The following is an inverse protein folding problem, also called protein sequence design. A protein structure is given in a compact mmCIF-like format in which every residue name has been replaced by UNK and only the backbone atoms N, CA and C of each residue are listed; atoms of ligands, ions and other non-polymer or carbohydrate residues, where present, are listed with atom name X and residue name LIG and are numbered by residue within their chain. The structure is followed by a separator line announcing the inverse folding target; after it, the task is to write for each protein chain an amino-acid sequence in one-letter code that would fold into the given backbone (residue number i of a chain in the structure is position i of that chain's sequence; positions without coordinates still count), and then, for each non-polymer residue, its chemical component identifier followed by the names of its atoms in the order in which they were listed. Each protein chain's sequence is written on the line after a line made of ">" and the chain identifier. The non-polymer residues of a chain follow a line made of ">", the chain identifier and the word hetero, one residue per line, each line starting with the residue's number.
data_IF_242524159831
#
_entry.id   IF_242524159831
#
_cell.length_a   1.000
_cell.length_b   1.000
_cell.length_c   1.000
_cell.angle_alpha   90.00
_cell.angle_beta   90.00
_cell.angle_gamma   90.00
#
_symmetry.space_group_name_H-M   'P 1'
#
loop_
_entity.id
_entity.type
_entity.pdbx_description
1 polymer ?
#
# COMPACT_ATOMS: atom_id res chain seq x y z
N UNK A 1 -10.77 27.09 16.19
CA UNK A 1 -10.15 25.95 16.83
C UNK A 1 -11.12 26.08 18.28
N UNK A 2 -11.09 27.08 19.02
CA UNK A 2 -11.67 27.17 20.39
C UNK A 2 -13.00 27.07 20.19
N UNK A 3 -13.96 27.26 19.41
CA UNK A 3 -15.53 27.28 19.12
C UNK A 3 -16.10 25.84 19.82
N UNK A 4 -15.83 24.51 19.24
CA UNK A 4 -15.96 23.53 19.80
C UNK A 4 -16.18 23.10 21.37
N UNK A 5 -15.16 23.68 22.20
CA UNK A 5 -14.71 23.56 22.90
C UNK A 5 -15.41 24.56 24.40
N UNK A 6 -15.45 25.54 23.31
CA UNK A 6 -16.66 26.55 24.08
C UNK A 6 -17.96 26.58 24.40
N UNK A 7 -18.49 25.57 23.20
CA UNK A 7 -19.81 24.86 23.25
C UNK A 7 -19.86 23.71 23.93
N UNK A 8 -18.91 22.83 24.38
CA UNK A 8 -19.02 21.76 25.88
C UNK A 8 -18.46 22.55 26.65
N UNK A 9 -18.69 23.86 26.92
CA UNK A 9 -18.38 24.63 28.63
C UNK A 9 -16.76 24.72 29.02
N UNK A 10 -15.66 24.42 28.28
CA UNK A 10 -14.41 24.25 29.19
C UNK A 10 -14.51 25.95 29.37
N UNK A 11 -13.68 25.85 30.31
CA UNK A 11 -12.80 27.14 31.07
C UNK A 11 -12.08 27.73 29.88
N UNK A 12 -11.85 29.22 30.02
CA UNK A 12 -11.38 30.20 28.90
C UNK A 12 -9.52 29.60 29.39
N UNK A 13 -9.24 28.86 30.13
CA UNK A 13 -7.78 28.84 30.71
C UNK A 13 -7.39 27.22 29.65
N UNK A 14 -8.73 26.23 30.06
CA UNK A 14 -8.47 25.31 28.97
C UNK A 14 -8.71 25.22 27.54
N UNK A 15 -9.71 26.42 26.92
CA UNK A 15 -9.88 26.51 26.05
C UNK A 15 -8.74 26.29 25.14
N UNK A 16 -7.62 27.58 25.86
CA UNK A 16 -6.44 28.42 25.24
C UNK A 16 -5.45 27.10 25.15
N UNK A 17 -5.27 26.43 26.50
CA UNK A 17 -4.38 25.15 26.67
C UNK A 17 -4.58 24.33 25.19
N UNK A 18 -5.82 23.67 25.22
CA UNK A 18 -5.78 22.64 24.12
C UNK A 18 -6.12 23.38 22.61
N UNK A 19 -6.38 24.47 22.49
CA UNK A 19 -6.27 25.26 20.94
C UNK A 19 -4.61 25.32 20.95
N UNK A 20 -4.14 25.77 21.41
CA UNK A 20 -2.11 26.25 21.63
C UNK A 20 -1.18 24.73 21.19
N UNK A 21 -2.07 23.55 22.40
CA UNK A 21 -1.55 21.90 21.47
C UNK A 21 -1.92 21.75 20.61
N UNK A 22 -3.24 21.86 19.81
CA UNK A 22 -3.87 21.70 18.91
C UNK A 22 -3.00 22.31 17.63
N UNK A 23 -2.75 23.33 18.04
CA UNK A 23 -1.93 24.35 17.18
C UNK A 23 -0.55 24.03 16.44
N UNK A 24 0.36 24.23 17.53
CA UNK A 24 1.74 23.76 17.54
C UNK A 24 1.55 22.35 16.83
N UNK A 25 0.58 21.21 17.49
CA UNK A 25 1.01 19.94 16.53
C UNK A 25 0.71 19.93 15.09
N UNK A 26 -0.08 20.58 14.58
CA UNK A 26 -0.28 21.35 13.48
C UNK A 26 0.50 22.29 12.44
N UNK A 27 1.46 23.08 13.37
CA UNK A 27 2.25 23.88 12.81
C UNK A 27 1.32 25.25 12.65
N UNK A 28 0.49 25.44 13.05
CA UNK A 28 -0.80 26.95 12.57
C UNK A 28 -0.67 27.52 14.02
N UNK A 29 0.65 27.17 14.67
CA UNK A 29 -0.22 28.57 16.08
C UNK A 29 0.43 29.91 15.90
N UNK A 30 0.91 29.92 14.45
CA UNK A 30 1.59 31.21 14.49
C UNK A 30 0.38 32.14 13.51
N UNK A 31 -0.79 30.98 13.17
CA UNK A 31 -2.10 31.67 12.49
C UNK A 31 -3.03 32.27 13.43
N UNK A 32 -3.23 31.58 14.55
CA UNK A 32 -4.01 31.60 15.48
C UNK A 32 -5.31 32.73 15.57
N UNK A 33 -4.24 34.06 15.34
CA UNK A 33 -4.81 35.31 15.25
C UNK A 33 -5.50 35.71 13.48
N UNK A 34 -4.86 35.10 12.82
CA UNK A 34 -5.55 34.89 11.18
C UNK A 34 -7.23 34.50 11.08
N UNK A 35 -7.80 35.18 10.24
CA UNK A 35 -8.79 35.00 9.26
C UNK A 35 -9.05 34.04 8.73
N UNK A 36 -10.01 32.70 8.57
CA UNK A 36 -9.97 31.58 7.79
C UNK A 36 -9.54 31.92 6.82
N UNK A 37 -10.70 33.03 6.03
CA UNK A 37 -11.04 33.14 4.58
C UNK A 37 -9.68 33.57 3.92
N UNK A 38 -8.68 33.72 4.70
CA UNK A 38 -7.70 34.96 4.06
C UNK A 38 -6.56 32.91 4.49
N UNK A 39 -6.22 32.43 4.82
CA UNK A 39 -5.59 30.97 4.96
C UNK A 39 -5.44 30.45 3.40
N UNK A 40 -4.29 29.77 3.18
CA UNK A 40 -4.23 29.06 2.18
C UNK A 40 -4.75 27.77 1.89
N UNK A 41 -4.97 26.93 0.89
CA UNK A 41 -5.48 25.48 1.14
C UNK A 41 -5.30 24.20 2.22
N UNK A 42 -4.11 24.55 2.06
CA UNK A 42 -3.58 23.61 3.04
C UNK A 42 -3.72 23.86 4.46
N UNK A 43 -3.74 24.88 4.92
CA UNK A 43 -3.99 25.78 5.95
C UNK A 43 -5.14 25.38 6.95
N UNK A 44 -6.14 26.05 6.09
CA UNK A 44 -7.40 25.80 6.27
C UNK A 44 -7.87 24.40 6.27
N UNK A 45 -7.19 23.62 6.10
CA UNK A 45 -7.31 21.56 5.91
C UNK A 45 -6.59 21.61 7.37
N UNK A 46 -5.27 21.98 8.06
CA UNK A 46 -4.74 21.81 8.93
C UNK A 46 -5.94 22.51 9.80
N UNK A 47 -6.43 23.87 9.68
CA UNK A 47 -7.37 24.10 10.69
C UNK A 47 -8.98 23.54 10.96
N UNK A 48 -8.99 22.50 9.98
CA UNK A 48 -10.66 21.80 9.84
C UNK A 48 -9.88 20.16 10.48
N UNK A 49 -8.70 19.83 10.85
CA UNK A 49 -8.44 18.98 11.16
C UNK A 49 -8.31 19.07 12.74
N UNK A 50 -7.45 20.42 13.32
CA UNK A 50 -7.27 20.49 14.56
C UNK A 50 -8.98 21.05 14.86
N UNK A 51 -9.64 21.06 14.55
CA UNK A 51 -10.98 21.40 14.92
C UNK A 51 -11.59 20.40 15.28
N UNK A 52 -11.44 18.95 14.91
CA UNK A 52 -11.88 17.74 14.74
C UNK A 52 -10.86 17.19 16.39
N UNK A 53 -9.66 17.50 15.91
CA UNK A 53 -8.83 16.65 16.85
C UNK A 53 -9.07 17.72 18.37
N UNK A 54 -9.05 18.99 18.97
CA UNK A 54 -9.32 19.44 20.15
C UNK A 54 -10.61 18.70 21.18
N UNK A 55 -11.85 17.98 20.31
CA UNK A 55 -12.48 17.90 20.39
C UNK A 55 -12.89 15.95 21.91
N UNK A 56 -11.80 15.58 21.12
CA UNK A 56 -11.37 14.15 21.70
C UNK A 56 -12.67 13.33 21.61
N UNK A 57 -13.23 13.13 20.79
CA UNK A 57 -14.27 12.41 20.43
C UNK A 57 -13.84 10.99 20.22
N UNK A 58 -15.50 10.11 20.83
CA UNK A 58 -15.35 8.60 20.58
C UNK A 58 -14.53 8.12 18.98
N UNK A 59 -15.15 8.37 18.42
CA UNK A 59 -14.81 8.42 16.80
C UNK A 59 -14.73 8.98 16.02
N UNK A 60 -13.72 9.12 14.96
CA UNK A 60 -13.16 9.89 14.37
C UNK A 60 -13.86 9.68 12.91
N UNK A 61 -14.05 10.29 11.93
CA UNK A 61 -14.47 10.14 10.57
C UNK A 61 -13.51 11.25 9.55
N UNK A 62 -12.38 10.80 9.03
CA UNK A 62 -11.49 11.43 8.48
C UNK A 62 -11.69 10.84 6.87
N UNK A 63 -12.05 12.05 6.08
CA UNK A 63 -12.12 11.74 4.44
C UNK A 63 -11.22 12.66 3.90
N UNK A 64 -9.39 12.08 3.23
CA UNK A 64 -8.05 11.90 3.07
C UNK A 64 -8.26 13.68 3.52
N UNK A 65 -7.74 13.44 5.19
CA UNK A 65 -7.11 14.93 6.01
C UNK A 65 -6.00 15.20 5.31
N UNK A 66 -4.79 14.49 4.84
CA UNK A 66 -3.58 14.46 4.77
C UNK A 66 -3.55 15.15 3.14
N UNK A 67 -4.40 14.94 2.11
CA UNK A 67 -4.59 15.22 0.38
C UNK A 67 -3.76 16.69 -0.04
N UNK A 68 -3.79 17.65 0.93
CA UNK A 68 -3.32 18.87 0.21
C UNK A 68 -1.82 19.30 1.06
N UNK A 69 -1.29 18.35 1.84
CA UNK A 69 -0.67 18.50 2.70
C UNK A 69 1.00 18.55 1.82
N UNK A 70 1.89 19.07 1.96
CA UNK A 70 3.56 18.50 1.17
C UNK A 70 3.72 16.97 1.93
N UNK A 71 4.49 16.31 1.05
CA UNK A 71 4.83 14.96 1.88
C UNK A 71 5.87 14.93 3.08
N UNK A 72 6.61 16.00 3.25
CA UNK A 72 7.04 16.17 4.53
C UNK A 72 6.48 15.79 5.92
N UNK A 73 5.60 16.80 5.83
CA UNK A 73 4.77 17.22 6.67
C UNK A 73 3.38 16.22 6.80
N UNK A 74 2.76 15.74 5.56
CA UNK A 74 2.60 14.36 5.53
C UNK A 74 2.64 13.17 6.34
N UNK A 75 4.15 12.34 6.16
CA UNK A 75 5.00 11.59 6.85
C UNK A 75 4.56 11.91 8.18
N UNK A 76 5.22 13.51 8.83
CA UNK A 76 5.16 13.71 10.33
C UNK A 76 3.61 13.57 10.82
N UNK A 77 2.62 14.18 10.07
CA UNK A 77 1.04 13.75 10.16
C UNK A 77 0.68 12.45 10.55
N UNK A 78 1.08 11.60 9.84
CA UNK A 78 0.99 10.01 9.70
C UNK A 78 1.33 9.63 11.20
N UNK A 79 2.33 10.10 11.31
CA UNK A 79 2.95 9.28 12.93
C UNK A 79 2.64 10.20 13.52
N UNK A 80 2.23 11.55 14.24
CA UNK A 80 1.58 12.20 15.31
C UNK A 80 -0.67 11.69 15.16
N UNK A 81 -1.05 11.43 13.92
CA UNK A 81 -1.95 10.66 13.90
C UNK A 81 -2.38 9.34 14.68
N UNK A 82 -1.02 8.86 14.31
CA UNK A 82 -1.46 7.10 14.50
C UNK A 82 -1.02 7.38 16.04
N UNK A 83 -0.32 8.36 16.95
CA UNK A 83 0.45 8.37 17.95
C UNK A 83 -1.02 8.88 19.22
N UNK A 84 -1.56 9.66 18.27
CA UNK A 84 -3.04 10.36 19.11
C UNK A 84 -3.98 9.20 19.06
N UNK A 85 -4.03 8.05 18.22
CA UNK A 85 -5.19 7.33 18.13
C UNK A 85 -4.84 6.16 18.99
N UNK A 86 -3.37 5.58 19.24
CA UNK A 86 -2.65 5.01 20.39
C UNK A 86 -3.58 5.63 21.88
N UNK A 87 -3.40 7.22 21.67
CA UNK A 87 -2.98 7.32 22.95
C UNK A 87 -4.94 7.70 23.43
N UNK A 88 -5.43 7.54 22.55
CA UNK A 88 -6.83 8.23 22.74
C UNK A 88 -7.95 6.62 22.41
N UNK A 89 -8.58 6.28 23.36
CA UNK A 89 -9.48 5.23 22.88
C UNK A 89 -11.01 5.19 22.16
N UNK A 90 -10.00 5.81 20.93
CA UNK A 90 -11.71 5.89 19.81
C UNK A 90 -11.26 5.33 18.65
N UNK A 91 -12.39 5.18 18.09
CA UNK A 91 -12.08 4.05 16.82
C UNK A 91 -12.09 5.53 15.72
N UNK A 92 -11.16 5.00 14.70
CA UNK A 92 -11.15 6.24 13.29
C UNK A 92 -11.45 5.68 12.71
N UNK A 93 -12.38 5.86 11.41
CA UNK A 93 -12.26 5.80 9.97
C UNK A 93 -11.95 6.82 9.39
N UNK A 94 -10.31 6.01 8.31
CA UNK A 94 -10.15 7.21 7.61
C UNK A 94 -9.53 6.51 6.22
N UNK A 95 -9.94 7.68 5.71
CA UNK A 95 -10.37 7.21 3.83
C UNK A 95 -9.40 8.24 3.45
N UNK A 96 -8.47 7.51 2.26
CA UNK A 96 -7.41 7.82 1.78
C UNK A 96 -7.17 6.90 0.67
N UNK A 97 -6.75 7.68 -0.87
CA UNK A 97 -6.20 7.43 -1.82
C UNK A 97 -4.63 6.69 -1.51
N UNK A 98 -3.75 7.52 -0.66
CA UNK A 98 -2.41 7.05 -0.45
C UNK A 98 -2.47 5.54 0.54
N UNK A 99 -1.63 4.85 -0.39
CA UNK A 99 -0.80 3.56 0.21
C UNK A 99 -0.50 3.75 1.28
N UNK A 100 0.67 4.66 1.20
CA UNK A 100 1.80 4.66 2.55
C UNK A 100 0.79 4.93 3.66
N UNK A 101 -0.12 6.23 3.54
CA UNK A 101 -1.17 5.97 4.83
C UNK A 101 -1.73 5.28 5.36
N UNK A 102 -2.52 4.77 4.66
CA UNK A 102 -3.16 3.50 4.95
C UNK A 102 -2.08 2.14 5.83
N UNK A 103 -1.10 1.87 4.62
CA UNK A 103 -0.46 0.54 5.36
C UNK A 103 0.74 1.19 7.03
N UNK A 104 0.49 2.65 7.02
CA UNK A 104 1.44 3.32 8.17
C UNK A 104 0.50 3.34 9.41
N UNK A 105 -0.80 3.78 9.38
CA UNK A 105 -1.88 4.20 10.42
C UNK A 105 -2.38 2.97 10.44
N UNK A 106 -3.06 2.03 9.91
CA UNK A 106 -4.28 1.68 9.86
C UNK A 106 -4.25 0.10 11.20
N UNK A 107 -5.00 -0.29 11.62
CA UNK A 107 -5.09 -1.56 12.18
C UNK A 107 -5.65 -2.70 11.08
N UNK A 108 -6.52 -2.43 10.18
CA UNK A 108 -7.33 -2.67 9.16
C UNK A 108 -7.09 -1.70 7.87
N UNK A 109 -6.99 -2.74 7.02
CA UNK A 109 -6.97 -1.96 6.06
C UNK A 109 -8.60 -2.34 4.92
N UNK A 110 -9.60 -1.65 4.29
CA UNK A 110 -10.50 -2.35 3.60
C UNK A 110 -10.28 -1.78 2.43
N UNK A 111 -9.91 -2.69 0.98
CA UNK A 111 -9.51 -1.92 -0.08
C UNK A 111 -10.86 -2.17 -0.78
N UNK A 112 -11.63 -1.38 -1.39
CA UNK A 112 -12.91 -0.74 -2.00
C UNK A 112 -12.72 -0.42 -4.02
N UNK A 113 -13.45 -1.25 -4.30
CA UNK A 113 -13.44 -0.70 -5.81
C UNK A 113 -14.91 -0.90 -6.31
N UNK A 114 -15.62 0.29 -7.01
CA UNK A 114 -16.96 0.01 -7.31
C UNK A 114 -17.60 -0.12 -6.41
N UNK A 115 -17.93 0.32 -5.15
CA UNK A 115 -18.62 0.35 -4.37
C UNK A 115 -18.85 -1.03 -3.47
N UNK A 116 -17.67 -1.72 -3.58
CA UNK A 116 -17.88 -2.94 -3.44
C UNK A 116 -16.29 -3.37 -2.20
N UNK A 117 -16.59 -4.18 -1.04
CA UNK A 117 -15.18 -3.92 0.07
C UNK A 117 -14.43 -5.75 -0.46
N UNK A 118 -13.66 -5.85 -1.19
CA UNK A 118 -12.60 -6.26 -1.81
C UNK A 118 -12.22 -7.11 -1.41
N UNK A 119 -11.34 -6.73 -0.04
CA UNK A 119 -10.78 -6.87 1.23
C UNK A 119 -10.60 -6.05 2.36
N UNK A 120 -10.99 -7.07 3.86
CA UNK A 120 -10.61 -5.78 4.48
C UNK A 120 -10.02 -6.76 5.69
N UNK A 121 -8.78 -6.28 5.72
CA UNK A 121 -7.52 -7.57 6.66
C UNK A 121 -6.22 -6.26 7.24
N UNK A 122 -5.96 -6.95 8.19
CA UNK A 122 -4.25 -6.26 8.49
C UNK A 122 -3.17 -5.52 7.29
N UNK A 123 -2.57 -4.53 7.30
CA UNK A 123 -1.75 -4.30 6.10
C UNK A 123 -0.97 -5.35 5.72
N UNK A 124 -0.30 -5.52 6.85
CA UNK A 124 0.54 -7.37 6.63
C UNK A 124 -0.20 -8.23 5.68
N UNK A 125 -1.23 -8.93 5.84
CA UNK A 125 -2.26 -9.73 5.01
C UNK A 125 -2.46 -9.22 3.42
N UNK A 126 -2.98 -7.72 3.95
CA UNK A 126 -3.46 -6.80 2.21
C UNK A 126 -2.61 -7.24 1.37
N UNK A 127 -1.34 -6.47 1.65
CA UNK A 127 0.15 -6.61 1.36
C UNK A 127 0.50 -8.22 0.40
N UNK A 128 0.63 -9.26 1.90
CA UNK A 128 0.86 -10.52 1.33
C UNK A 128 0.39 -11.46 1.07
N UNK A 129 -1.13 -11.56 1.46
CA UNK A 129 -2.36 -12.31 0.75
C UNK A 129 -3.33 -11.75 0.69
N UNK A 130 -3.29 -11.23 -0.89
CA UNK A 130 -4.01 -10.32 -1.59
C UNK A 130 -5.19 -11.05 -2.14
N UNK A 131 -6.57 -11.39 -1.86
CA UNK A 131 -7.68 -11.96 -2.40
C UNK A 131 -7.70 -11.74 -3.51
N UNK A 132 -7.71 -10.67 -4.63
CA UNK A 132 -8.02 -10.52 -6.19
C UNK A 132 -7.05 -9.92 -6.47
N UNK A 133 -6.69 -10.02 -8.05
CA UNK A 133 -5.37 -9.03 -8.84
C UNK A 133 -5.73 -7.48 -8.15
N UNK A 134 -7.12 -7.19 -8.55
CA UNK A 134 -6.95 -5.56 -7.97
C UNK A 134 -5.98 -5.25 -7.04
N UNK A 135 -6.47 -6.02 -5.78
CA UNK A 135 -6.00 -5.88 -4.47
C UNK A 135 -4.21 -5.92 -4.59
N UNK A 136 -3.76 -6.92 -4.72
CA UNK A 136 -2.61 -7.45 -5.48
C UNK A 136 -2.01 -6.17 -6.13
N UNK A 137 -2.36 -5.77 -7.16
CA UNK A 137 -2.09 -4.60 -8.20
C UNK A 137 -2.11 -3.11 -7.37
N UNK A 138 -3.61 -3.20 -6.96
CA UNK A 138 -3.33 -1.38 -6.18
C UNK A 138 -2.63 -1.13 -4.90
N UNK A 139 -2.71 -2.54 -3.93
CA UNK A 139 -1.20 -2.37 -3.08
C UNK A 139 0.27 -2.76 -3.47
N UNK A 140 0.90 -1.75 -3.23
CA UNK A 140 2.41 -1.87 -3.27
C UNK A 140 2.69 -0.98 -4.42
N UNK A 141 4.12 -0.32 -4.69
CA UNK A 141 4.76 0.75 -5.45
C UNK A 141 6.20 -0.11 -5.76
N UNK A 142 6.49 -0.86 -6.74
CA UNK A 142 5.41 -1.09 -8.09
C UNK A 142 4.31 -2.06 -7.49
N UNK A 143 3.06 -2.44 -7.84
CA UNK A 143 1.85 -3.48 -7.85
C UNK A 143 2.68 -4.57 -7.91
N UNK A 144 2.07 -5.82 -7.68
CA UNK A 144 2.55 -7.46 -7.96
C UNK A 144 2.45 -7.06 -9.71
N UNK A 145 3.67 -8.11 -9.73
CA UNK A 145 4.02 -8.63 -11.51
C UNK A 145 2.93 -9.71 -11.66
N UNK A 146 2.68 -9.91 -12.71
CA UNK A 146 1.17 -10.95 -13.07
C UNK A 146 1.39 -11.20 -14.46
N UNK A 147 1.92 -12.72 -13.87
CA UNK A 147 2.81 -13.84 -15.08
C UNK A 147 2.37 -14.36 -15.73
N UNK A 148 1.46 -14.46 -17.59
CA UNK A 148 0.62 -15.47 -17.57
C UNK A 148 0.83 -16.87 -17.54
N UNK A 149 -0.08 -17.92 -17.19
CA UNK A 149 0.10 -19.00 -17.22
C UNK A 149 -0.54 -19.13 -18.05
N UNK A 150 -0.53 -20.62 -19.10
CA UNK A 150 -1.40 -21.21 -20.06
C UNK A 150 -1.82 -22.70 -19.57
N UNK A 151 -1.96 -23.02 -18.18
CA UNK A 151 -2.44 -24.33 -17.76
C UNK A 151 -3.33 -23.93 -17.09
N UNK A 152 -4.05 -25.66 -16.80
CA UNK A 152 -5.07 -25.28 -15.69
C UNK A 152 -4.17 -25.44 -14.26
N UNK A 153 -4.47 -24.95 -13.69
CA UNK A 153 -3.89 -25.62 -11.69
C UNK A 153 -5.02 -26.65 -11.52
N UNK A 154 -4.20 -27.47 -10.94
CA UNK A 154 -4.99 -28.58 -10.44
C UNK A 154 -4.54 -28.81 -8.38
N UNK A 155 -5.23 -29.10 -7.74
CA UNK A 155 -4.53 -29.77 -6.33
C UNK A 155 -3.61 -30.26 -6.15
N UNK A 156 -3.05 -30.26 -4.80
CA UNK A 156 -1.48 -30.45 -4.86
C UNK A 156 -0.56 -30.05 -5.81
N UNK A 157 -0.90 -29.20 -7.13
CA UNK A 157 -0.20 -28.87 -8.04
C UNK A 157 1.34 -27.64 -6.95
N UNK A 158 2.72 -28.30 -7.32
CA UNK A 158 3.50 -27.31 -6.44
C UNK A 158 4.49 -26.78 -7.94
N UNK A 159 4.44 -27.41 -8.79
CA UNK A 159 5.34 -26.28 -10.11
C UNK A 159 4.44 -25.87 -10.81
N UNK A 160 4.71 -24.79 -11.65
CA UNK A 160 4.60 -24.81 -13.14
C UNK A 160 5.56 -24.66 -14.27
N UNK A 161 5.21 -24.59 -15.54
CA UNK A 161 5.82 -24.42 -16.36
C UNK A 161 5.31 -22.84 -16.77
N UNK A 162 7.02 -22.24 -17.20
CA UNK A 162 6.97 -20.97 -17.44
C UNK A 162 7.72 -21.12 -18.66
N UNK A 163 7.69 -20.51 -20.17
CA UNK A 163 8.15 -20.78 -21.20
C UNK A 163 9.30 -22.02 -21.33
N UNK A 164 10.50 -21.81 -21.19
CA UNK A 164 11.00 -23.19 -21.24
C UNK A 164 11.86 -23.68 -19.90
N UNK A 165 11.62 -22.81 -18.71
CA UNK A 165 11.66 -23.42 -17.19
C UNK A 165 10.58 -23.54 -16.72
N UNK A 166 10.94 -24.59 -15.72
CA UNK A 166 9.96 -25.12 -14.72
C UNK A 166 10.12 -24.21 -13.19
N UNK A 167 9.24 -23.64 -12.65
CA UNK A 167 8.91 -22.95 -11.42
C UNK A 167 8.35 -23.01 -10.38
N UNK A 168 8.89 -23.48 -9.11
CA UNK A 168 8.21 -23.72 -7.89
C UNK A 168 7.35 -22.60 -7.52
N UNK A 169 6.24 -23.38 -7.14
CA UNK A 169 4.53 -22.54 -6.17
C UNK A 169 4.85 -23.18 -5.29
N UNK A 170 3.88 -22.26 -3.85
CA UNK A 170 3.57 -23.08 -3.03
C UNK A 170 1.65 -24.07 -3.93
N UNK A 171 2.09 -25.64 -2.52
CA UNK A 171 1.24 -26.19 -2.88
C UNK A 171 -0.24 -25.57 -3.35
N UNK A 172 -0.93 -25.80 -4.47
CA UNK A 172 -2.15 -25.42 -4.13
C UNK A 172 -2.70 -26.44 -3.47
N UNK A 173 -4.08 -26.08 -2.98
CA UNK A 173 -4.96 -26.70 -1.93
C UNK A 173 -6.44 -26.73 -2.81
N UNK A 174 -6.67 -25.89 -4.16
CA UNK A 174 -7.85 -25.93 -4.99
C UNK A 174 -7.28 -25.42 -6.37
N UNK A 175 -8.27 -26.09 -7.28
CA UNK A 175 -7.78 -25.90 -8.85
C UNK A 175 -8.22 -24.52 -9.27
N UNK A 176 -8.57 -24.34 -10.68
CA UNK A 176 -8.56 -23.02 -11.58
C UNK A 176 -9.59 -24.12 -12.22
N UNK A 177 -10.73 -23.01 -13.04
CA UNK A 177 -11.41 -23.65 -14.18
C UNK A 177 -11.16 -23.13 -15.48
N UNK A 178 -9.90 -21.61 -15.46
CA UNK A 178 -9.49 -21.77 -16.51
C UNK A 178 -8.42 -22.32 -16.92
N UNK A 179 -8.08 -22.05 -17.90
CA UNK A 179 -6.29 -23.03 -18.84
C UNK A 179 -5.92 -21.11 -18.88
N UNK A 180 -6.25 -20.09 -18.47
CA UNK A 180 -5.77 -18.92 -18.35
C UNK A 180 -5.69 -18.10 -17.25
N UNK A 181 -4.27 -18.37 -16.80
CA UNK A 181 -4.34 -18.02 -14.99
C UNK A 181 -3.17 -16.77 -15.12
N UNK A 182 -2.88 -16.19 -13.53
CA UNK A 182 -1.56 -15.56 -13.17
C UNK A 182 -0.87 -16.12 -12.30
N UNK A 183 0.55 -16.34 -12.27
CA UNK A 183 1.52 -15.85 -11.22
C UNK A 183 1.60 -14.93 -10.89
N UNK A 184 1.24 -14.37 -9.51
CA UNK A 184 1.17 -13.01 -8.94
C UNK A 184 2.70 -13.14 -8.12
N UNK A 185 3.84 -12.26 -8.49
CA UNK A 185 4.83 -12.22 -7.66
C UNK A 185 5.25 -10.94 -7.42
N UNK A 186 5.43 -10.49 -6.14
CA UNK A 186 6.03 -8.96 -5.66
C UNK A 186 7.53 -8.69 -6.50
N UNK A 187 7.52 -7.70 -6.65
CA UNK A 187 9.40 -7.03 -7.01
C UNK A 187 10.02 -7.49 -6.59
N UNK A 188 10.00 -7.49 -5.12
CA UNK A 188 11.09 -7.89 -3.89
C UNK A 188 11.11 -9.17 -4.28
N UNK A 189 10.57 -10.40 -4.42
CA UNK A 189 10.10 -11.79 -4.58
C UNK A 189 10.82 -12.16 -5.76
N UNK A 190 11.59 -11.47 -6.51
CA UNK A 190 12.61 -12.00 -7.93
C UNK A 190 13.66 -11.42 -7.34
N UNK A 191 14.74 -12.47 -7.75
CA UNK A 191 15.75 -11.97 -7.78
C UNK A 191 16.85 -12.59 -9.35
N UNK A 192 17.72 -11.95 -9.51
CA UNK A 192 18.24 -12.04 -10.53
C UNK A 192 19.45 -13.27 -10.35
N UNK A 193 19.28 -14.57 -11.44
CA UNK A 193 20.29 -15.47 -11.70
C UNK A 193 21.22 -15.88 -13.15
N UNK A 194 22.21 -16.29 -12.81
CA UNK A 194 23.13 -16.63 -13.98
C UNK A 194 22.63 -17.51 -14.66
N UNK A 195 21.89 -18.61 -14.53
CA UNK A 195 21.19 -19.62 -15.08
C UNK A 195 19.84 -20.41 -14.56
N UNK A 196 19.33 -21.10 -15.67
CA UNK A 196 18.31 -21.69 -15.61
C UNK A 196 17.39 -20.46 -14.68
N UNK A 197 17.30 -19.51 -15.15
CA UNK A 197 16.22 -18.73 -14.79
C UNK A 197 15.11 -17.73 -15.93
N UNK A 198 14.27 -16.83 -16.03
CA UNK A 198 13.49 -16.55 -17.09
C UNK A 198 14.40 -15.67 -17.68
N UNK A 199 14.02 -15.91 -18.79
CA UNK A 199 15.06 -14.82 -19.51
C UNK A 199 14.36 -13.37 -20.32
N UNK A 200 15.26 -12.57 -20.13
CA UNK A 200 14.39 -11.34 -20.68
C UNK A 200 15.34 -10.23 -20.77
N UNK A 201 15.12 -8.62 -21.38
CA UNK A 201 15.90 -7.93 -21.58
C UNK A 201 15.75 -6.81 -20.75
N UNK A 202 16.60 -6.15 -19.91
CA UNK A 202 16.15 -4.85 -19.43
C UNK A 202 15.80 -3.56 -20.20
N UNK A 203 14.65 -2.82 -20.25
CA UNK A 203 14.12 -2.05 -20.80
C UNK A 203 13.94 -0.77 -19.78
N UNK A 204 13.98 -0.69 -18.83
CA UNK A 204 14.33 0.17 -17.90
C UNK A 204 14.79 0.25 -16.17
N UNK A 205 15.42 1.77 -15.85
CA UNK A 205 16.38 1.10 -14.94
C UNK A 205 15.96 2.21 -13.99
N UNK A 206 14.57 1.91 -12.62
CA UNK A 206 14.34 3.24 -11.85
C UNK A 206 15.29 3.89 -10.73
N UNK A 207 15.89 4.53 -10.34
CA UNK A 207 16.58 4.67 -9.15
C UNK A 207 15.95 5.17 -7.73
N UNK A 208 15.82 4.58 -6.94
CA UNK A 208 14.87 5.09 -6.14
C UNK A 208 16.20 5.15 -4.59
N UNK A 209 16.85 5.54 -4.51
CA UNK A 209 18.33 6.03 -3.55
C UNK A 209 18.68 4.34 -3.41
N UNK A 210 18.18 3.36 -2.06
CA UNK A 210 18.68 2.41 -1.53
C UNK A 210 18.51 1.21 -2.50
N UNK A 211 17.42 1.00 -3.69
CA UNK A 211 16.54 0.38 -3.91
C UNK A 211 16.55 0.86 -6.13
N UNK A 212 16.69 -0.02 -6.49
CA UNK A 212 16.32 -0.24 -8.20
C UNK A 212 15.19 -0.60 -8.42
N UNK A 213 14.37 -0.33 -9.10
CA UNK A 213 13.72 -1.26 -9.71
C UNK A 213 13.80 -1.41 -11.09
N UNK A 214 14.29 -2.25 -11.52
CA UNK A 214 14.52 -3.07 -13.24
C UNK A 214 12.60 -3.56 -13.65
N UNK A 215 12.49 -2.49 -15.02
CA UNK A 215 11.50 -3.22 -16.03
C UNK A 215 12.29 -4.07 -16.52
N UNK A 216 11.79 -5.36 -16.89
CA UNK A 216 12.37 -6.25 -17.90
C UNK A 216 11.22 -7.11 -18.84
N UNK A 217 11.40 -6.97 -19.94
CA UNK A 217 10.57 -7.03 -21.26
C UNK A 217 11.17 -8.66 -21.49
N UNK A 218 9.84 -9.61 -21.39
CA UNK A 218 9.90 -10.62 -21.62
C UNK A 218 9.08 -11.32 -22.87
N UNK A 219 8.90 -12.66 -22.92
CA UNK A 219 7.81 -13.42 -24.21
C UNK A 219 6.42 -12.96 -23.27
N UNK A 220 6.79 -12.96 -21.63
CA UNK A 220 5.37 -13.59 -21.06
C UNK A 220 4.99 -11.49 -20.45
N UNK A 221 5.61 -10.10 -21.02
CA UNK A 221 5.39 -9.11 -20.94
C UNK A 221 6.22 -8.93 -19.79
N UNK A 222 6.10 -7.17 -19.62
CA UNK A 222 6.80 -6.44 -18.70
C UNK A 222 7.05 -7.11 -17.32
N UNK A 223 8.22 -7.03 -16.50
CA UNK A 223 8.43 -7.82 -15.32
C UNK A 223 8.67 -6.92 -14.60
N UNK A 224 8.97 -6.20 -13.01
CA UNK A 224 9.61 -5.32 -12.46
C UNK A 224 9.82 -6.37 -11.42
N UNK A 225 11.39 -6.08 -11.28
CA UNK A 225 12.11 -6.25 -10.51
C UNK A 225 12.98 -5.34 -9.19
N UNK A 226 12.62 -6.06 -7.93
CA UNK A 226 13.46 -4.92 -7.57
C UNK A 226 14.87 -5.56 -6.85
N UNK A 227 15.84 -4.64 -7.09
CA UNK A 227 17.64 -5.16 -6.86
C UNK A 227 17.99 -4.19 -6.04
N UNK A 228 19.08 -4.31 -5.35
CA UNK A 228 20.00 -3.50 -4.72
C UNK A 228 20.41 -2.37 -5.26
N UNK A 229 20.86 -0.76 -4.83
CA UNK A 229 20.98 0.44 -5.80
C UNK A 229 22.36 -0.02 -6.45
N UNK A 230 23.24 -0.82 -5.62
CA UNK A 230 24.81 -1.20 -6.63
C UNK A 230 24.73 -2.28 -7.39
N UNK A 231 23.50 -2.90 -7.82
CA UNK A 231 23.28 -3.84 -8.73
C UNK A 231 23.70 -3.36 -10.02
N UNK A 232 25.26 -3.90 -10.78
CA UNK A 232 25.26 -3.43 -11.90
C UNK A 232 24.34 -3.93 -12.39
N UNK A 233 23.79 -3.26 -13.86
CA UNK A 233 22.99 -3.53 -14.80
C UNK A 233 23.14 -2.32 -16.07
N UNK A 234 22.79 -2.81 -17.38
CA UNK A 234 22.65 -1.91 -17.99
C UNK A 234 20.91 -2.01 -19.29
N UNK A 235 20.57 -1.00 -19.33
CA UNK A 235 19.42 -1.14 -20.51
C UNK A 235 20.24 -2.07 -22.03
N UNK A 236 19.03 -2.72 -22.45
CA UNK A 236 19.36 -3.70 -22.87
C UNK A 236 20.17 -4.67 -22.87
N UNK A 237 20.81 -5.09 -21.70
CA UNK A 237 21.06 -6.06 -21.13
C UNK A 237 20.07 -7.34 -21.27
N UNK A 238 20.81 -8.71 -21.46
CA UNK A 238 19.76 -9.86 -21.45
C UNK A 238 20.18 -10.08 -19.69
N UNK A 239 19.20 -10.77 -19.31
CA UNK A 239 19.33 -10.92 -18.06
C UNK A 239 18.46 -12.38 -17.56
N UNK A 240 18.47 -13.38 -16.57
CA UNK A 240 17.70 -14.28 -15.73
C UNK A 240 17.29 -14.00 -14.78
N UNK A 241 16.16 -14.25 -14.73
CA UNK A 241 15.88 -13.88 -13.05
C UNK A 241 14.43 -15.45 -12.68
N UNK A 242 14.66 -15.13 -11.23
CA UNK A 242 13.67 -16.08 -10.28
C UNK A 242 12.88 -16.14 -9.73
N UNK A 243 12.26 -16.26 -8.79
CA UNK A 243 11.66 -16.60 -7.78
C UNK A 243 12.36 -16.98 -6.55
N UNK A 244 12.09 -16.11 -5.31
CA UNK A 244 13.41 -15.99 -4.40
C UNK A 244 12.68 -16.84 -3.19
N UNK A 245 11.50 -16.90 -2.79
CA UNK A 245 10.46 -17.56 -2.28
C UNK A 245 9.04 -18.57 -2.53
N UNK A 246 9.03 -19.40 -1.31
CA UNK A 246 7.78 -19.67 -2.31
C UNK A 246 6.45 -19.26 -1.69
N UNK A 247 6.23 -17.59 -2.12
CA UNK A 247 5.37 -17.02 -1.57
C UNK A 247 4.73 -16.41 -2.69
N UNK A 248 4.27 -17.08 -3.86
CA UNK A 248 4.04 -16.70 -5.26
C UNK A 248 2.53 -17.17 -4.97
N UNK A 249 1.24 -16.30 -5.70
CA UNK A 249 0.25 -16.38 -5.35
C UNK A 249 -0.63 -17.02 -7.17
N UNK A 250 -1.58 -17.57 -7.11
CA UNK A 250 -2.12 -18.16 -8.36
C UNK A 250 -2.99 -17.27 -8.34
N UNK A 251 -3.80 -16.86 -9.75
CA UNK A 251 -4.68 -16.06 -9.61
C UNK A 251 -5.85 -16.67 -10.55
N UNK A 252 -6.66 -17.17 -10.88
CA UNK A 252 -7.82 -17.77 -11.40
C UNK A 252 -8.05 -17.06 -12.40
N UNK A 253 -7.84 -16.68 -14.05
CA UNK A 253 -8.50 -15.86 -14.83
C UNK A 253 -9.54 -16.01 -15.34
N UNK A 254 -10.71 -16.47 -14.89
CA UNK A 254 -11.84 -16.52 -14.98
C UNK A 254 -12.37 -15.38 -13.75
N UNK A 255 -12.36 -15.14 -13.00
CA UNK A 255 -12.85 -14.30 -11.85
C UNK A 255 -11.97 -13.31 -11.01
N UNK A 256 -10.29 -13.75 -11.61
CA UNK A 256 -9.35 -13.01 -10.77
C UNK A 256 -8.94 -12.85 -9.19
N UNK A 257 -9.55 -14.28 -8.87
CA UNK A 257 -9.39 -14.54 -7.52
C UNK A 257 -8.20 -15.20 -7.17
N UNK A 258 -7.37 -14.87 -5.78
CA UNK A 258 -6.47 -15.71 -5.01
C UNK A 258 -6.63 -17.18 -5.21
N UNK A 259 -6.03 -18.32 -5.38
CA UNK A 259 -6.04 -19.44 -5.07
C UNK A 259 -5.98 -19.69 -3.72
N UNK A 260 -6.45 -20.68 -2.90
CA UNK A 260 -5.92 -21.23 -1.65
C UNK A 260 -4.80 -21.74 -2.16
N UNK A 261 -3.46 -22.04 -1.34
CA UNK A 261 -2.21 -22.91 -1.27
C UNK A 261 -2.08 -22.80 0.08
N UNK A 262 -0.46 -23.13 0.22
CA UNK A 262 -0.14 -23.40 1.90
C UNK A 262 0.51 -22.09 2.36
N UNK A 263 0.53 -21.19 1.15
CA UNK A 263 1.17 -19.60 1.58
C UNK A 263 -0.07 -18.86 2.13
N UNK A 264 -1.42 -19.32 1.76
CA UNK A 264 -2.70 -18.08 1.56
C UNK A 264 -3.32 -18.58 2.77
N UNK A 265 -2.95 -19.73 3.71
CA UNK A 265 -3.62 -20.22 4.63
C UNK A 265 -3.08 -19.63 6.01
#
# INVERSE_FOLDING_TARGET
>A
LAFPLKMQKFSKTEVDAKVMEAAKLLRIDHLLKSKVSSLAGGDRQRVALGRALVRRPKAFLMDEPLGTLDAEFRELMCLELRKLHDDIDATTVYVTHDQQEAMSMADRIAVMNEGEVLQADSPKIIYNKPKTKFVANFIGSPGMNFIPIKEKITPNQSSIKLLDSSLKIPEQREGTNSNENFLGVRPENLRLVSENGVKGNIFGVEYLGSRKILTVETQLGNIKIRVDSDTKVKINEQIQFDTLNNNQIIFDGSNDMALQSDFMS
#
